data_IF_687937232348
#
_entry.id   IF_687937232348
#
_cell.length_a   1.000
_cell.length_b   1.000
_cell.length_c   1.000
_cell.angle_alpha   90.00
_cell.angle_beta   90.00
_cell.angle_gamma   90.00
#
_symmetry.space_group_name_H-M   'P 1'
#
loop_
_entity.id
_entity.type
_entity.pdbx_description
1 polymer ?
#
# COMPACT_ATOMS: atom_id res chain seq x y z
N UNK A 1 16.72 -27.61 -26.03
CA UNK A 1 15.96 -26.50 -25.32
C UNK A 1 16.39 -26.50 -23.90
N UNK A 2 16.91 -26.42 -23.11
CA UNK A 2 16.57 -26.76 -21.90
C UNK A 2 15.23 -25.59 -20.81
N UNK A 3 14.89 -26.01 -20.37
CA UNK A 3 13.70 -25.18 -19.61
C UNK A 3 13.49 -23.95 -19.40
N UNK A 4 15.14 -23.64 -18.54
CA UNK A 4 16.14 -22.21 -18.38
C UNK A 4 16.14 -21.40 -19.30
N UNK A 5 16.11 -22.17 -20.92
CA UNK A 5 16.35 -21.08 -21.90
C UNK A 5 14.93 -20.72 -22.36
N UNK A 6 13.63 -21.12 -21.92
CA UNK A 6 12.53 -21.12 -22.63
C UNK A 6 11.88 -20.28 -21.92
N UNK A 7 12.05 -20.18 -20.14
CA UNK A 7 11.72 -19.20 -18.90
C UNK A 7 12.48 -17.72 -19.16
N UNK A 8 13.65 -17.72 -19.78
CA UNK A 8 14.24 -16.81 -19.90
C UNK A 8 13.70 -15.87 -20.98
N UNK A 9 13.11 -16.60 -21.89
CA UNK A 9 12.17 -15.34 -22.84
C UNK A 9 10.30 -15.27 -22.73
N UNK A 10 9.75 -15.96 -21.54
CA UNK A 10 9.06 -15.49 -21.21
C UNK A 10 8.39 -13.89 -20.69
N UNK A 11 7.63 -13.25 -21.22
CA UNK A 11 7.26 -11.68 -21.54
C UNK A 11 6.94 -11.37 -19.77
N UNK A 12 7.64 -10.59 -19.24
CA UNK A 12 7.22 -9.85 -17.97
C UNK A 12 6.13 -9.56 -17.67
N UNK A 13 5.26 -9.89 -16.99
CA UNK A 13 3.69 -9.55 -16.57
C UNK A 13 3.75 -7.85 -16.01
N UNK A 14 3.30 -6.82 -17.49
CA UNK A 14 3.00 -5.61 -16.81
C UNK A 14 2.53 -5.47 -15.22
N UNK A 15 1.94 -6.07 -15.03
CA UNK A 15 1.99 -5.93 -13.14
C UNK A 15 2.95 -5.77 -12.18
N UNK A 16 3.44 -6.28 -13.24
CA UNK A 16 5.49 -6.52 -12.20
C UNK A 16 6.12 -4.38 -12.33
N UNK A 17 5.00 -4.03 -13.26
CA UNK A 17 5.74 -2.19 -13.61
C UNK A 17 4.71 -1.31 -12.61
N UNK A 18 5.65 -0.76 -11.18
CA UNK A 18 5.70 0.17 -10.30
C UNK A 18 4.19 1.00 -11.35
N UNK A 19 4.67 1.48 -12.20
CA UNK A 19 3.91 2.77 -13.54
C UNK A 19 2.80 2.10 -13.73
N UNK A 20 2.31 0.73 -14.03
CA UNK A 20 1.09 0.16 -14.42
C UNK A 20 0.44 -0.07 -13.48
N UNK A 21 1.13 -0.24 -11.93
CA UNK A 21 0.18 -0.40 -10.98
C UNK A 21 -0.59 0.60 -10.30
N UNK A 22 0.40 1.34 -10.48
CA UNK A 22 -0.16 2.89 -10.09
C UNK A 22 -1.21 3.69 -10.89
N UNK A 23 -1.36 3.39 -11.99
CA UNK A 23 -1.92 4.15 -13.00
C UNK A 23 -3.33 3.33 -13.11
N UNK A 24 -3.43 1.81 -12.75
CA UNK A 24 -4.60 1.16 -12.96
C UNK A 24 -5.47 1.02 -11.78
N UNK A 25 -4.51 1.30 -10.75
CA UNK A 25 -4.76 1.15 -9.34
C UNK A 25 -5.71 2.75 -9.04
N UNK A 26 -4.77 3.73 -9.98
CA UNK A 26 -5.67 5.28 -9.92
C UNK A 26 -7.20 5.02 -10.44
N UNK A 27 -7.26 4.03 -11.82
CA UNK A 27 -8.60 4.53 -12.77
C UNK A 27 -9.37 3.35 -11.74
N UNK A 28 -8.88 2.85 -11.37
CA UNK A 28 -9.85 1.62 -10.46
C UNK A 28 -10.68 2.93 -9.26
N UNK A 29 -9.43 3.54 -8.55
CA UNK A 29 -10.09 4.02 -7.26
C UNK A 29 -11.05 5.25 -7.52
N UNK A 30 -10.97 5.90 -8.74
CA UNK A 30 -11.52 6.61 -9.40
C UNK A 30 -13.16 5.80 -9.75
N UNK A 31 -13.03 5.33 -10.64
CA UNK A 31 -14.06 4.29 -11.10
C UNK A 31 -15.19 4.00 -9.99
N UNK A 32 -14.11 3.82 -8.85
CA UNK A 32 -15.04 3.21 -7.47
C UNK A 32 -15.35 4.14 -6.76
N UNK A 33 -15.53 5.56 -6.51
CA UNK A 33 -15.62 6.77 -6.39
C UNK A 33 -16.82 7.51 -6.55
N UNK A 34 -16.51 6.95 -8.20
CA UNK A 34 -17.61 7.83 -8.81
C UNK A 34 -18.38 6.64 -8.78
N UNK A 35 -18.60 5.41 -8.53
CA UNK A 35 -19.72 4.17 -8.06
C UNK A 35 -20.23 5.10 -6.74
N UNK A 36 -19.38 5.43 -5.75
CA UNK A 36 -20.45 5.54 -4.33
C UNK A 36 -20.96 6.66 -4.98
N UNK A 37 -20.62 7.72 -4.80
CA UNK A 37 -21.28 9.24 -5.42
C UNK A 37 -22.79 8.87 -6.15
N UNK A 38 -22.49 7.85 -7.31
CA UNK A 38 -23.95 7.71 -7.79
C UNK A 38 -25.31 6.80 -6.95
N UNK A 39 -24.33 6.21 -5.91
CA UNK A 39 -25.19 5.13 -5.58
C UNK A 39 -25.92 5.99 -4.05
N UNK A 40 -25.10 7.36 -3.27
CA UNK A 40 -25.36 7.92 -2.28
C UNK A 40 -26.12 8.92 -2.77
N UNK A 41 -25.90 9.39 -4.03
CA UNK A 41 -26.96 10.13 -4.57
C UNK A 41 -28.32 9.45 -5.13
N UNK A 42 -28.26 8.30 -5.68
CA UNK A 42 -29.45 7.40 -5.88
C UNK A 42 -30.49 7.22 -4.49
N UNK A 43 -29.63 7.13 -3.60
CA UNK A 43 -30.21 6.49 -2.14
C UNK A 43 -31.22 8.19 -1.58
N UNK A 44 -30.40 9.28 -1.70
CA UNK A 44 -31.01 10.35 -1.30
C UNK A 44 -32.21 10.36 -2.04
N UNK A 45 -32.29 10.59 -3.27
CA UNK A 45 -33.22 10.58 -4.32
C UNK A 45 -34.56 10.05 -4.11
N UNK A 46 -34.03 8.78 -3.80
CA UNK A 46 -35.16 7.33 -4.15
C UNK A 46 -35.62 7.43 -2.24
N UNK A 47 -35.50 8.33 -1.72
CA UNK A 47 -36.33 8.45 -0.35
C UNK A 47 -35.62 7.32 0.35
N UNK A 48 -34.96 6.34 0.73
CA UNK A 48 -34.32 5.13 0.87
C UNK A 48 -33.52 5.41 2.13
N UNK A 49 -33.04 6.65 2.50
CA UNK A 49 -32.24 7.51 3.20
C UNK A 49 -33.47 8.63 4.13
N UNK A 50 -32.93 8.08 5.43
CA UNK A 50 -33.52 9.32 6.39
C UNK A 50 -33.13 10.20 5.99
N UNK A 51 -34.05 11.50 6.17
CA UNK A 51 -33.80 13.15 5.27
C UNK A 51 -32.88 13.24 7.06
N UNK A 52 -31.40 13.38 6.15
CA UNK A 52 -30.38 14.34 6.76
C UNK A 52 -30.69 15.71 6.30
N UNK A 53 -29.56 16.37 7.42
CA UNK A 53 -29.11 17.65 6.94
C UNK A 53 -28.51 17.73 6.15
N UNK A 54 -28.03 18.76 5.13
CA UNK A 54 -27.79 18.98 3.96
C UNK A 54 -26.67 19.20 4.10
N UNK A 55 -25.74 19.79 5.41
CA UNK A 55 -24.42 19.46 5.78
C UNK A 55 -23.84 18.10 5.81
N UNK A 56 -25.28 16.87 6.75
CA UNK A 56 -24.44 15.91 6.72
C UNK A 56 -24.05 14.81 5.26
N UNK A 57 -25.07 15.69 4.45
CA UNK A 57 -25.24 14.43 2.97
C UNK A 57 -23.75 15.38 2.21
N UNK A 58 -23.72 16.28 2.18
CA UNK A 58 -22.33 16.85 1.97
C UNK A 58 -20.78 16.09 2.28
N UNK A 59 -21.12 16.10 3.64
CA UNK A 59 -19.78 15.34 3.97
C UNK A 59 -19.55 14.14 4.20
N UNK A 60 -20.93 12.71 3.75
CA UNK A 60 -20.81 11.91 3.51
C UNK A 60 -20.44 11.41 2.45
N UNK A 61 -21.14 12.69 1.44
CA UNK A 61 -20.71 12.70 -0.51
C UNK A 61 -19.16 12.71 -0.52
N UNK A 62 -18.78 13.56 0.13
CA UNK A 62 -17.72 14.53 -0.59
C UNK A 62 -16.43 13.52 0.11
N UNK A 63 -16.52 13.21 1.86
CA UNK A 63 -15.65 12.90 2.06
C UNK A 63 -15.67 11.36 1.71
N UNK A 64 -16.55 10.57 1.89
CA UNK A 64 -17.11 9.35 1.56
C UNK A 64 -16.22 9.04 0.15
N UNK A 65 -16.35 9.50 -0.94
CA UNK A 65 -16.12 9.62 -1.77
C UNK A 65 -14.07 9.21 -2.34
N UNK A 66 -13.81 10.13 -1.40
CA UNK A 66 -12.91 10.35 -1.12
C UNK A 66 -11.96 9.02 -0.73
N UNK A 67 -12.94 8.51 0.38
CA UNK A 67 -12.19 7.16 0.79
C UNK A 67 -12.46 6.03 0.03
N UNK A 68 -13.63 5.99 -0.83
CA UNK A 68 -13.64 4.64 -1.67
C UNK A 68 -13.29 4.86 -2.54
N UNK A 69 -12.47 6.05 -3.46
CA UNK A 69 -11.05 6.27 -3.98
C UNK A 69 -9.88 5.71 -4.00
N UNK A 70 -9.90 5.84 -2.21
CA UNK A 70 -8.90 5.51 -1.78
C UNK A 70 -8.59 3.96 -1.34
N UNK A 71 -9.61 3.57 -0.86
CA UNK A 71 -9.99 2.13 -0.38
C UNK A 71 -9.62 1.06 -1.96
N UNK A 72 -10.44 1.86 -3.49
CA UNK A 72 -10.06 1.41 -4.46
C UNK A 72 -9.05 1.21 -5.28
N UNK A 73 -7.94 2.18 -5.01
CA UNK A 73 -6.45 2.18 -5.49
C UNK A 73 -5.69 1.39 -4.56
N UNK A 74 -5.98 1.19 -3.15
CA UNK A 74 -5.23 0.40 -2.05
C UNK A 74 -5.35 -1.34 -2.62
N UNK A 75 -6.71 -1.80 -2.42
CA UNK A 75 -6.87 -3.11 -2.93
C UNK A 75 -7.01 -3.29 -3.95
N UNK A 76 -7.00 -2.61 -5.65
CA UNK A 76 -5.95 -2.89 -6.60
C UNK A 76 -4.41 -2.74 -6.92
N UNK A 77 -3.97 -2.07 -6.07
CA UNK A 77 -2.51 -2.13 -5.70
C UNK A 77 -1.98 -3.11 -5.21
N UNK A 78 -2.41 -3.65 -4.08
CA UNK A 78 -2.05 -4.16 -3.76
C UNK A 78 -2.66 -6.19 -4.00
N UNK A 79 -3.99 -5.88 -4.73
CA UNK A 79 -4.28 -7.30 -5.88
C UNK A 79 -3.02 -7.27 -6.76
N UNK A 80 -2.94 -6.57 -7.53
CA UNK A 80 -1.99 -6.47 -8.50
C UNK A 80 -0.51 -7.02 -8.29
N UNK A 81 0.17 -6.38 -7.44
CA UNK A 81 1.19 -6.61 -6.88
C UNK A 81 1.26 -8.12 -6.27
N UNK A 82 0.47 -8.70 -5.11
CA UNK A 82 0.58 -9.68 -4.84
C UNK A 82 0.33 -10.79 -6.13
N UNK A 83 -0.43 -10.71 -7.24
CA UNK A 83 -0.51 -11.84 -8.11
C UNK A 83 0.71 -11.52 -9.00
N UNK A 84 1.49 -10.50 -9.08
CA UNK A 84 3.11 -10.39 -9.64
C UNK A 84 4.02 -10.97 -9.29
N UNK A 85 4.05 -11.31 -7.50
CA UNK A 85 5.12 -11.15 -6.96
C UNK A 85 5.52 -12.40 -5.96
N UNK A 86 4.15 -12.76 -5.33
CA UNK A 86 3.89 -13.98 -4.28
C UNK A 86 3.87 -15.42 -4.42
N UNK A 87 3.77 -15.59 -5.77
CA UNK A 87 4.17 -16.86 -5.80
C UNK A 87 5.21 -17.31 -6.97
N UNK A 88 6.07 -16.31 -6.84
CA UNK A 88 7.17 -16.09 -7.82
C UNK A 88 8.19 -17.20 -7.20
N UNK A 89 9.09 -18.27 -7.83
CA UNK A 89 10.57 -18.73 -7.76
C UNK A 89 11.50 -17.73 -7.17
N UNK A 90 12.87 -18.07 -6.70
CA UNK A 90 13.84 -17.02 -6.75
C UNK A 90 14.37 -16.45 -8.65
N UNK A 91 14.32 -17.27 -9.21
CA UNK A 91 14.63 -17.26 -10.56
C UNK A 91 13.51 -15.84 -11.18
N UNK A 92 12.41 -16.40 -11.34
CA UNK A 92 11.44 -15.53 -11.29
C UNK A 92 11.06 -14.22 -10.61
N UNK A 93 11.09 -14.16 -9.44
CA UNK A 93 11.32 -13.29 -8.44
C UNK A 93 12.43 -11.88 -9.01
N UNK A 94 13.59 -12.44 -9.05
CA UNK A 94 15.01 -11.72 -9.48
C UNK A 94 14.43 -11.03 -11.16
N UNK A 95 14.08 -11.71 -11.92
CA UNK A 95 13.51 -11.50 -13.48
C UNK A 95 12.69 -10.11 -13.34
N UNK A 96 12.09 -10.58 -12.63
CA UNK A 96 10.35 -9.65 -12.56
C UNK A 96 11.06 -8.48 -11.64
N UNK A 97 11.80 -7.93 -10.53
CA UNK A 97 12.52 -7.11 -9.67
C UNK A 97 13.17 -6.25 -10.78
N UNK A 98 14.23 -7.38 -11.51
CA UNK A 98 14.97 -6.42 -12.52
C UNK A 98 14.64 -5.84 -13.62
N UNK A 99 13.57 -6.99 -14.18
CA UNK A 99 13.29 -6.32 -15.67
C UNK A 99 12.91 -4.66 -15.69
N UNK A 100 12.91 -4.10 -15.09
CA UNK A 100 12.46 -2.45 -15.07
C UNK A 100 13.29 -1.50 -14.49
N UNK A 101 14.43 -1.10 -14.74
CA UNK A 101 14.95 -0.24 -14.07
C UNK A 101 14.46 0.91 -13.49
N UNK A 102 15.06 1.51 -12.49
CA UNK A 102 14.76 2.92 -11.75
C UNK A 102 14.90 3.33 -12.62
N UNK A 103 14.31 4.33 -12.97
CA UNK A 103 14.04 6.20 -13.86
C UNK A 103 15.64 6.73 -13.57
N UNK A 104 15.91 7.11 -14.08
CA UNK A 104 17.42 7.48 -14.32
C UNK A 104 17.38 9.03 -13.14
N UNK A 105 16.50 9.69 -13.26
CA UNK A 105 16.25 10.95 -12.11
C UNK A 105 15.87 10.80 -11.19
N UNK A 106 16.43 11.54 -9.93
CA UNK A 106 16.12 11.46 -8.54
C UNK A 106 14.71 11.91 -7.79
N UNK A 107 13.91 13.03 -8.71
CA UNK A 107 12.74 13.29 -8.24
C UNK A 107 11.58 12.37 -8.97
N UNK A 108 12.02 11.63 -10.53
CA UNK A 108 11.38 10.60 -10.90
C UNK A 108 11.45 9.30 -10.17
N UNK A 109 12.29 8.56 -9.22
CA UNK A 109 12.77 7.87 -8.64
C UNK A 109 11.88 7.73 -7.44
N UNK A 110 11.79 8.91 -6.17
CA UNK A 110 11.07 9.35 -5.47
C UNK A 110 9.36 9.31 -5.98
N UNK A 111 9.17 10.16 -6.73
CA UNK A 111 7.57 10.09 -7.09
C UNK A 111 7.07 8.85 -7.59
N UNK A 112 7.52 8.48 -8.65
CA UNK A 112 6.88 7.19 -9.33
C UNK A 112 7.80 5.64 -9.16
N UNK A 113 8.25 5.59 -8.04
CA UNK A 113 9.02 4.09 -8.25
C UNK A 113 8.89 3.96 -6.64
N UNK A 114 7.50 3.13 -7.00
CA UNK A 114 7.33 2.19 -6.26
C UNK A 114 7.98 0.97 -5.26
N UNK A 115 9.32 1.20 -5.71
CA UNK A 115 10.11 0.19 -6.10
C UNK A 115 11.88 0.55 -5.63
N UNK A 116 11.40 1.57 -4.99
CA UNK A 116 13.57 2.07 -4.65
C UNK A 116 13.30 3.79 -3.79
N UNK A 117 12.06 4.20 -3.68
CA UNK A 117 12.29 5.66 -2.79
C UNK A 117 11.36 5.43 -1.74
N UNK A 118 11.93 5.68 -0.41
CA UNK A 118 11.42 6.40 0.79
C UNK A 118 9.97 7.24 0.43
N UNK A 119 9.96 8.04 -0.74
CA UNK A 119 8.94 9.07 -0.78
C UNK A 119 7.52 8.51 -0.78
N UNK A 120 7.23 7.68 -1.80
CA UNK A 120 6.02 6.81 -2.04
C UNK A 120 5.21 6.25 -0.78
N UNK A 121 5.78 5.53 0.66
CA UNK A 121 5.67 5.42 1.21
C UNK A 121 5.18 6.56 2.85
N UNK A 122 5.79 7.64 2.63
CA UNK A 122 5.77 8.72 2.95
C UNK A 122 4.16 9.77 2.56
N UNK A 123 4.29 9.54 1.51
CA UNK A 123 2.49 10.44 0.77
C UNK A 123 1.66 9.37 1.42
N UNK A 124 1.75 8.09 1.03
CA UNK A 124 0.97 7.02 1.50
C UNK A 124 0.34 7.16 3.01
N UNK A 125 1.57 7.39 4.11
CA UNK A 125 1.30 7.58 5.53
C UNK A 125 0.56 8.76 5.41
N UNK A 126 1.16 10.35 4.93
CA UNK A 126 0.37 11.18 5.21
C UNK A 126 -1.69 10.97 4.31
N UNK A 127 -1.60 10.68 3.56
CA UNK A 127 -2.87 10.39 3.01
C UNK A 127 -3.70 10.24 4.21
N UNK A 128 -3.06 8.64 5.29
CA UNK A 128 -3.96 8.40 6.15
C UNK A 128 -3.98 8.97 7.13
N UNK A 129 -3.33 9.95 7.62
CA UNK A 129 -3.36 11.19 8.80
C UNK A 129 -3.76 12.51 8.15
N UNK A 130 -3.93 12.36 7.07
CA UNK A 130 -4.99 13.43 6.69
C UNK A 130 -6.28 12.84 6.95
N UNK A 131 -6.39 11.90 6.82
CA UNK A 131 -8.02 10.70 6.55
C UNK A 131 -8.36 10.88 8.15
N UNK A 132 -7.56 10.54 8.83
CA UNK A 132 -7.93 10.62 10.65
C UNK A 132 -8.09 11.89 11.01
N UNK A 133 -7.37 13.01 10.73
CA UNK A 133 -7.70 14.18 11.37
C UNK A 133 -9.37 15.12 10.68
N UNK A 134 -9.35 14.58 9.34
CA UNK A 134 -10.93 14.62 8.45
C UNK A 134 -12.00 14.26 9.47
N UNK A 135 -11.54 12.86 9.89
CA UNK A 135 -12.66 11.85 10.53
C UNK A 135 -13.06 12.33 11.33
N UNK A 136 -11.67 12.81 12.65
CA UNK A 136 -12.05 13.37 13.86
C UNK A 136 -12.51 14.33 13.63
N UNK A 137 -12.57 15.15 12.97
CA UNK A 137 -13.18 16.71 13.33
C UNK A 137 -14.31 16.82 13.07
N UNK A 138 -14.79 15.69 11.89
CA UNK A 138 -16.39 15.39 11.19
C UNK A 138 -16.71 14.24 11.72
N UNK A 139 -16.41 14.08 13.30
CA UNK A 139 -17.07 13.00 13.98
C UNK A 139 -18.45 13.15 14.15
N UNK A 140 -18.78 14.16 14.60
CA UNK A 140 -21.00 14.63 14.81
C UNK A 140 -21.27 15.05 13.39
N UNK A 141 -20.70 14.78 12.64
CA UNK A 141 -21.26 15.13 11.35
C UNK A 141 -20.83 13.93 10.09
N UNK A 142 -20.32 12.93 10.83
CA UNK A 142 -20.28 11.81 9.50
C UNK A 142 -21.08 10.29 10.21
N UNK A 143 -21.44 9.47 8.84
CA UNK A 143 -22.00 8.48 9.16
C UNK A 143 -20.98 7.57 9.72
N UNK A 144 -22.05 6.30 10.40
CA UNK A 144 -21.05 5.31 10.97
C UNK A 144 -20.22 4.51 9.66
N UNK A 145 -20.93 4.42 8.86
CA UNK A 145 -20.49 4.30 7.35
C UNK A 145 -19.01 4.61 6.74
N UNK A 146 -18.97 5.99 6.95
CA UNK A 146 -17.88 7.01 6.66
C UNK A 146 -16.84 6.60 7.84
N UNK A 147 -17.21 6.83 9.16
CA UNK A 147 -16.23 6.33 10.04
C UNK A 147 -15.90 4.78 9.90
N UNK A 148 -16.11 3.76 9.45
CA UNK A 148 -16.16 2.67 8.90
C UNK A 148 -14.86 2.69 7.81
N UNK A 149 -15.26 3.69 6.63
CA UNK A 149 -14.58 3.20 5.57
C UNK A 149 -13.25 3.61 5.87
N UNK A 150 -13.12 5.10 6.82
CA UNK A 150 -12.00 5.66 7.36
C UNK A 150 -10.85 5.13 8.19
N UNK A 151 -11.57 4.04 9.11
CA UNK A 151 -10.75 2.98 9.50
C UNK A 151 -10.70 1.84 8.59
N UNK A 152 -11.02 1.56 7.77
CA UNK A 152 -10.47 0.69 6.38
C UNK A 152 -9.49 1.08 5.47
N UNK A 153 -9.38 2.60 5.24
CA UNK A 153 -8.80 2.94 4.52
C UNK A 153 -7.65 3.38 5.52
N UNK A 154 -7.31 3.08 6.62
CA UNK A 154 -6.08 3.61 7.40
C UNK A 154 -5.58 2.04 7.64
N UNK A 155 -6.28 1.29 7.44
CA UNK A 155 -5.53 -0.07 7.39
C UNK A 155 -5.11 -0.96 6.13
N UNK A 156 -5.77 -0.26 5.35
CA UNK A 156 -5.23 -0.47 3.55
C UNK A 156 -3.95 0.22 3.44
N UNK A 157 -3.61 1.85 4.07
CA UNK A 157 -3.14 2.51 3.81
C UNK A 157 -1.40 1.98 4.60
N UNK A 158 -1.51 1.12 5.57
CA UNK A 158 -0.64 0.57 6.69
C UNK A 158 0.07 -0.82 5.99
N UNK A 159 -1.34 -1.65 5.06
CA UNK A 159 -0.90 -2.89 3.93
C UNK A 159 -0.20 -2.31 2.83
N UNK A 160 -0.29 -1.11 2.55
CA UNK A 160 0.02 -0.59 0.87
C UNK A 160 1.43 -0.12 1.28
N UNK A 161 1.79 0.40 2.61
CA UNK A 161 3.07 0.69 2.80
C UNK A 161 3.83 -0.44 3.08
N UNK A 162 3.53 -1.10 3.68
CA UNK A 162 4.11 -2.90 4.18
C UNK A 162 4.62 -3.17 2.53
N UNK A 163 3.82 -3.63 1.86
CA UNK A 163 4.09 -4.41 0.57
C UNK A 163 4.97 -3.42 -0.31
N UNK A 164 4.84 -2.09 0.38
CA UNK A 164 5.90 -1.18 -0.97
C UNK A 164 7.49 -1.78 -0.02
N UNK A 165 7.69 -1.35 0.84
CA UNK A 165 8.49 -1.92 1.61
C UNK A 165 9.14 -3.22 1.30
N UNK A 166 8.47 -4.23 1.53
CA UNK A 166 8.56 -5.55 1.05
C UNK A 166 9.61 -5.71 -0.64
N UNK A 167 8.64 -4.78 -1.47
CA UNK A 167 9.76 -4.99 -2.82
C UNK A 167 10.43 -4.35 -2.95
N UNK A 168 10.61 -3.08 -1.79
CA UNK A 168 12.03 -2.07 -2.02
C UNK A 168 13.39 -3.07 -1.05
N UNK A 169 12.76 -4.01 -0.04
CA UNK A 169 13.71 -4.89 0.59
C UNK A 169 14.42 -6.00 -0.87
N UNK A 170 12.83 -6.65 -1.50
CA UNK A 170 13.69 -7.61 -2.67
C UNK A 170 14.73 -7.09 -3.49
N UNK A 171 14.00 -5.94 -3.85
CA UNK A 171 14.54 -5.18 -4.67
C UNK A 171 16.68 -4.74 -4.23
N UNK A 172 16.84 -4.46 -3.52
CA UNK A 172 17.89 -4.14 -2.96
C UNK A 172 18.94 -4.94 -2.82
N UNK A 173 18.13 -5.98 -2.02
CA UNK A 173 18.98 -7.01 -1.83
C UNK A 173 19.05 -8.07 -2.65
N UNK A 174 18.27 -7.86 -3.73
CA UNK A 174 18.45 -8.71 -5.24
C UNK A 174 19.97 -8.19 -6.07
N UNK A 175 20.01 -6.64 -5.60
CA UNK A 175 20.96 -5.57 -6.94
C UNK A 175 22.13 -5.40 -5.79
N UNK A 176 22.49 -5.13 -4.31
CA UNK A 176 23.43 -5.23 -3.57
C UNK A 176 23.68 -5.84 -2.49
N UNK A 177 22.75 -6.98 -2.14
CA UNK A 177 22.64 -7.87 -1.14
C UNK A 177 22.16 -7.16 0.09
N UNK A 178 22.22 -7.38 1.35
CA UNK A 178 22.27 -6.99 3.00
C UNK A 178 21.38 -7.37 3.50
N UNK A 179 20.82 -8.50 3.56
CA UNK A 179 19.24 -9.33 4.11
C UNK A 179 20.11 -10.68 4.33
N UNK A 180 20.15 -11.37 5.11
CA UNK A 180 19.84 -13.21 5.09
C UNK A 180 19.25 -13.26 6.37
N UNK A 181 18.25 -14.14 5.52
CA UNK A 181 17.00 -15.23 6.56
C UNK A 181 17.76 -16.31 6.94
N UNK A 182 17.07 -16.65 7.83
CA UNK A 182 17.49 -18.10 8.72
C UNK A 182 16.66 -19.15 7.41
N UNK A 183 17.43 -20.30 7.62
CA UNK A 183 17.08 -21.19 6.96
C UNK A 183 16.76 -21.20 5.56
N UNK A 184 17.03 -19.97 4.72
CA UNK A 184 16.80 -19.67 3.47
C UNK A 184 18.28 -18.95 2.32
N UNK A 185 18.24 -20.05 1.77
CA UNK A 185 19.71 -19.51 1.14
C UNK A 185 19.09 -18.68 -0.43
N UNK A 186 18.11 -18.67 -0.66
CA UNK A 186 17.20 -18.00 -2.05
C UNK A 186 16.05 -17.37 -1.63
N UNK A 187 15.98 -16.62 -0.80
CA UNK A 187 14.65 -15.92 -0.36
C UNK A 187 13.77 -15.40 -1.57
N UNK A 188 12.49 -15.87 -1.53
CA UNK A 188 11.43 -15.78 -2.08
C UNK A 188 10.68 -14.33 -1.71
N UNK A 189 9.87 -13.98 -2.58
CA UNK A 189 8.48 -12.48 -1.84
C UNK A 189 8.22 -13.17 -0.52
N UNK A 190 8.08 -13.72 0.07
CA UNK A 190 7.54 -14.21 1.20
C UNK A 190 8.41 -13.44 2.31
N UNK A 191 9.88 -14.05 1.72
CA UNK A 191 10.72 -13.68 3.24
C UNK A 191 10.79 -12.43 2.99
N UNK A 192 11.13 -11.54 2.37
CA UNK A 192 10.98 -10.10 1.95
C UNK A 192 9.76 -9.38 2.55
N UNK A 193 7.95 -10.69 2.50
CA UNK A 193 6.99 -9.50 2.85
C UNK A 193 6.93 -9.65 4.37
N UNK A 194 7.64 -10.74 4.90
CA UNK A 194 7.56 -11.08 6.58
C UNK A 194 8.60 -10.15 6.87
N UNK A 195 9.79 -9.85 6.75
CA UNK A 195 10.37 -8.59 6.74
C UNK A 195 9.28 -8.07 7.20
N UNK A 196 9.01 -7.18 5.88
CA UNK A 196 8.56 -6.01 6.16
C UNK A 196 7.07 -6.15 7.25
N UNK A 197 6.09 -7.49 7.27
CA UNK A 197 5.29 -6.96 8.06
C UNK A 197 5.99 -7.01 9.69
N UNK A 198 7.18 -7.81 10.33
CA UNK A 198 7.26 -7.24 11.36
C UNK A 198 7.83 -6.31 11.50
N UNK A 199 8.57 -5.21 10.13
CA UNK A 199 8.82 -4.14 10.64
C UNK A 199 7.65 -2.64 10.90
N UNK A 200 6.36 -3.59 10.23
CA UNK A 200 5.39 -2.81 10.21
C UNK A 200 4.60 -3.02 11.30
N UNK A 201 4.63 -3.72 12.02
CA UNK A 201 4.11 -3.79 13.28
C UNK A 201 4.98 -3.87 14.43
N UNK A 202 6.48 -3.26 14.19
CA UNK A 202 7.30 -3.08 15.40
C UNK A 202 7.53 -4.18 16.18
N UNK A 203 7.62 -5.34 15.53
CA UNK A 203 7.78 -6.52 16.20
C UNK A 203 9.38 -7.19 15.62
N UNK A 204 10.27 -6.77 16.34
CA UNK A 204 11.71 -7.22 15.91
C UNK A 204 11.35 -8.58 15.45
N UNK A 205 12.00 -8.72 14.18
CA UNK A 205 12.18 -10.01 13.26
C UNK A 205 13.98 -10.75 13.75
N UNK A 206 13.83 -11.42 14.34
CA UNK A 206 14.95 -12.00 15.22
C UNK A 206 15.60 -13.11 14.06
N UNK A 207 15.53 -13.47 13.60
CA UNK A 207 15.38 -14.42 12.49
C UNK A 207 16.12 -14.05 11.03
N UNK A 208 15.95 -12.76 10.59
CA UNK A 208 16.29 -11.57 9.53
C UNK A 208 17.84 -11.50 10.05
N UNK A 209 18.92 -11.31 9.58
CA UNK A 209 19.89 -10.43 10.55
C UNK A 209 20.79 -9.20 8.50
N UNK A 210 20.39 -8.18 9.16
CA UNK A 210 20.56 -7.03 8.43
C UNK A 210 21.63 -6.63 8.27
N UNK A 211 22.69 -7.02 7.04
CA UNK A 211 24.27 -6.73 7.67
C UNK A 211 25.02 -5.49 6.95
N UNK A 212 23.75 -5.03 5.56
CA UNK A 212 24.65 -3.32 5.27
C UNK A 212 23.82 -2.39 5.95
N UNK A 213 24.70 -1.02 5.97
CA UNK A 213 24.43 0.37 6.46
C UNK A 213 23.29 1.12 5.73
N UNK A 214 23.10 0.19 4.50
CA UNK A 214 22.38 1.34 3.08
C UNK A 214 20.82 0.32 3.42
N UNK A 215 20.84 -1.02 3.73
CA UNK A 215 19.63 -1.70 4.59
C UNK A 215 19.05 -1.62 5.53
N UNK A 216 20.34 -1.22 7.00
CA UNK A 216 19.47 -0.53 8.16
C UNK A 216 18.90 0.54 7.84
N UNK A 217 19.24 1.12 7.42
CA UNK A 217 18.77 3.30 6.72
C UNK A 217 17.26 2.21 6.38
N UNK A 218 16.93 1.86 5.40
CA UNK A 218 15.55 1.25 5.21
C UNK A 218 14.71 0.72 6.00
N UNK A 219 15.15 -0.15 6.79
CA UNK A 219 14.93 -0.72 7.67
C UNK A 219 14.07 0.28 8.82
N UNK A 220 14.93 0.86 9.27
CA UNK A 220 14.72 2.31 10.42
C UNK A 220 13.68 3.05 9.90
N UNK A 221 13.49 3.59 9.00
CA UNK A 221 12.62 4.54 8.16
C UNK A 221 11.26 4.12 8.29
N UNK A 222 11.50 2.44 7.87
CA UNK A 222 10.70 1.28 8.27
C UNK A 222 9.55 1.42 9.41
N UNK A 223 10.81 1.11 9.95
CA UNK A 223 10.48 1.14 11.70
C UNK A 223 9.56 1.91 12.26
N UNK A 224 10.08 3.14 11.63
CA UNK A 224 9.55 4.51 12.09
C UNK A 224 8.30 4.88 11.41
N UNK A 225 8.22 4.75 10.08
CA UNK A 225 6.96 4.86 9.77
C UNK A 225 5.54 3.59 10.16
N UNK A 226 5.93 2.79 10.38
CA UNK A 226 5.23 1.35 11.09
C UNK A 226 5.22 1.95 12.66
N UNK A 227 5.62 2.28 13.31
CA UNK A 227 5.11 2.95 14.52
C UNK A 227 4.08 4.09 14.92
N UNK A 228 4.24 5.01 13.67
CA UNK A 228 3.76 6.43 13.79
C UNK A 228 2.35 5.73 13.00
N UNK A 229 2.22 4.37 11.99
CA UNK A 229 0.98 4.18 11.13
C UNK A 229 -0.31 3.57 12.57
N UNK A 230 1.00 2.62 13.46
CA UNK A 230 0.10 1.86 14.53
C UNK A 230 -0.57 2.75 15.51
N UNK A 231 0.17 3.86 15.63
CA UNK A 231 -0.43 5.00 16.30
C UNK A 231 -1.78 5.30 16.34
N UNK A 232 -1.61 5.53 14.98
CA UNK A 232 -2.66 5.67 14.06
C UNK A 232 -3.98 5.39 14.13
N UNK A 233 -4.14 3.74 13.72
CA UNK A 233 -4.81 2.88 13.83
C UNK A 233 -5.44 3.10 15.01
N UNK A 234 -4.53 2.88 16.38
CA UNK A 234 -5.32 2.59 17.32
C UNK A 234 -6.14 4.16 17.70
N UNK A 235 -5.65 5.44 17.65
CA UNK A 235 -6.23 6.65 17.55
C UNK A 235 -7.35 6.67 16.47
N UNK A 236 -7.76 5.79 15.40
CA UNK A 236 -8.97 6.14 14.99
C UNK A 236 -10.02 4.90 15.54
N UNK A 237 -9.52 3.93 16.04
CA UNK A 237 -10.31 2.72 16.71
C UNK A 237 -10.61 3.43 17.88
N UNK A 238 -9.99 3.95 18.88
CA UNK A 238 -10.20 4.42 20.06
C UNK A 238 -11.71 5.82 19.48
N UNK A 239 -11.53 6.63 18.49
CA UNK A 239 -11.98 7.59 18.31
C UNK A 239 -13.52 7.04 17.80
N UNK A 240 -13.61 5.92 17.30
CA UNK A 240 -14.78 4.94 17.00
C UNK A 240 -15.87 4.69 18.70
N UNK A 241 -14.92 4.34 19.30
CA UNK A 241 -15.54 3.57 20.32
C UNK A 241 -16.05 4.55 21.33
N UNK A 242 -15.30 6.10 21.97
CA UNK A 242 -15.50 6.84 22.33
C UNK A 242 -16.61 7.47 21.68
#
# INVERSE_FOLDING_TARGET
MTDAAVRAKAKVPRACSDVFRLWVSIGMGLLIGLGFEIVVIALQVSGARPVRSDEQFEVDLGFGARLAIWIGFAVSYLALGLRAFARCDRAELVRRVLARPLPASRLKRWLLAGGGGIGWPIIIASVAFFTIITAVLKRGQSTSLVLALAAFTVVTCWMVITFSFALQYARRDIEQGGLRFAGSSEPVFTEYNYLAIGCSATFGVTDTTVLSSSMRRVVSVHSILGLLMNTVVVAVLLSIIV
#
